data_IF_632302184520
#
_entry.id   IF_632302184520
#
_cell.length_a   1.000
_cell.length_b   1.000
_cell.length_c   1.000
_cell.angle_alpha   90.00
_cell.angle_beta   90.00
_cell.angle_gamma   90.00
#
_symmetry.space_group_name_H-M   'P 1'
#
loop_
_entity.id
_entity.type
_entity.pdbx_description
1 polymer ?
#
# COMPACT_ATOMS: atom_id res chain seq x y z
N UNK A 1 -2.49 4.87 1.58
CA UNK A 1 -1.18 5.61 1.98
C UNK A 1 0.22 5.14 1.29
N UNK A 2 0.33 3.51 1.47
CA UNK A 2 1.55 2.96 0.71
C UNK A 2 1.55 3.01 -0.80
N UNK A 3 0.29 3.36 -1.49
CA UNK A 3 0.48 3.87 -3.25
C UNK A 3 0.48 5.32 -3.08
N UNK A 4 0.08 6.02 -2.23
CA UNK A 4 0.55 7.43 -2.62
C UNK A 4 2.08 7.82 -2.43
N UNK A 5 3.12 7.03 -1.28
CA UNK A 5 4.40 6.73 -1.33
C UNK A 5 5.09 6.17 -2.37
N UNK A 6 4.61 5.12 -2.43
CA UNK A 6 5.13 4.70 -4.14
C UNK A 6 4.91 5.63 -5.65
N UNK A 7 4.23 6.29 -5.94
CA UNK A 7 3.98 7.24 -6.87
C UNK A 7 4.57 8.40 -6.76
N UNK A 8 4.98 8.88 -5.24
CA UNK A 8 5.66 9.97 -4.89
C UNK A 8 7.72 9.40 -5.62
N UNK A 9 7.47 8.53 -4.94
CA UNK A 9 8.78 7.25 -5.23
C UNK A 9 9.66 7.38 -6.90
N UNK A 10 8.74 6.97 -7.57
CA UNK A 10 8.15 6.57 -8.64
C UNK A 10 8.28 7.78 -9.72
N UNK A 11 7.95 8.90 -9.63
CA UNK A 11 7.67 9.69 -10.32
C UNK A 11 9.23 10.83 -9.66
N UNK A 12 9.80 10.78 -8.48
CA UNK A 12 10.97 11.40 -8.04
C UNK A 12 12.11 10.92 -8.37
N UNK A 13 11.94 9.44 -8.84
CA UNK A 13 13.12 8.46 -9.07
C UNK A 13 13.33 8.73 -10.43
N UNK A 14 12.94 8.86 -11.14
CA UNK A 14 13.18 9.60 -12.62
C UNK A 14 13.63 10.64 -12.96
N UNK A 15 12.95 11.85 -11.92
CA UNK A 15 13.49 13.08 -12.14
C UNK A 15 15.18 13.37 -11.39
N UNK A 16 14.71 12.47 -10.57
CA UNK A 16 16.39 12.98 -9.60
C UNK A 16 17.23 11.58 -10.04
N UNK A 17 17.34 10.99 -11.03
CA UNK A 17 18.28 9.74 -11.22
C UNK A 17 19.66 9.78 -10.62
N UNK A 18 20.21 9.16 -9.79
CA UNK A 18 21.47 9.07 -9.30
C UNK A 18 22.56 8.59 -10.79
N UNK A 19 22.03 8.17 -11.59
CA UNK A 19 23.04 7.71 -12.77
C UNK A 19 23.03 8.80 -13.59
N UNK A 20 24.44 8.82 -14.53
CA UNK A 20 24.90 9.87 -15.26
C UNK A 20 24.32 9.60 -16.96
N UNK A 21 23.88 10.57 -17.68
CA UNK A 21 23.18 10.47 -18.43
C UNK A 21 22.44 9.21 -19.09
N UNK A 22 21.31 9.21 -17.70
CA UNK A 22 19.63 8.79 -18.04
C UNK A 22 18.99 9.69 -18.94
N UNK A 23 18.39 8.87 -20.25
CA UNK A 23 16.99 10.13 -20.64
C UNK A 23 15.77 9.41 -19.63
N UNK A 24 15.22 11.02 -19.06
CA UNK A 24 14.36 10.81 -18.30
C UNK A 24 12.57 10.07 -19.02
N UNK A 25 13.33 10.27 -20.04
CA UNK A 25 11.76 9.89 -20.84
C UNK A 25 12.01 8.46 -21.32
N UNK A 26 13.24 7.69 -21.60
CA UNK A 26 13.44 6.42 -21.47
C UNK A 26 13.12 5.70 -20.27
N UNK A 27 13.46 6.03 -19.19
CA UNK A 27 13.62 6.04 -17.54
C UNK A 27 11.67 5.78 -17.26
N UNK A 28 10.96 7.15 -18.01
CA UNK A 28 9.74 6.75 -17.79
C UNK A 28 8.85 5.96 -18.45
N UNK A 29 9.77 5.18 -19.55
CA UNK A 29 8.82 4.43 -20.23
C UNK A 29 8.89 3.12 -19.62
N UNK A 30 9.76 2.92 -19.29
CA UNK A 30 10.65 1.78 -18.46
C UNK A 30 9.91 1.41 -17.34
N UNK A 31 9.73 2.35 -16.62
CA UNK A 31 9.04 2.25 -15.23
C UNK A 31 7.19 2.57 -15.76
N UNK A 32 6.83 3.42 -16.36
CA UNK A 32 5.19 2.70 -16.99
C UNK A 32 5.17 1.47 -17.42
N UNK A 33 6.17 0.73 -17.72
CA UNK A 33 6.01 -0.78 -18.40
C UNK A 33 5.91 -1.62 -17.17
N UNK A 34 6.75 -1.18 -15.93
CA UNK A 34 6.96 -1.90 -14.60
C UNK A 34 5.50 -1.97 -13.76
N UNK A 35 5.62 -0.69 -13.85
CA UNK A 35 4.34 -0.33 -12.76
C UNK A 35 3.08 -0.84 -13.53
N UNK A 36 3.13 -1.22 -14.33
CA UNK A 36 1.48 -1.98 -15.80
C UNK A 36 1.56 -2.86 -15.20
N UNK A 37 2.87 -3.62 -15.68
CA UNK A 37 2.72 -5.06 -15.35
C UNK A 37 2.57 -5.69 -13.54
N UNK A 38 2.82 -4.85 -12.89
CA UNK A 38 3.31 -4.63 -11.51
C UNK A 38 1.54 -4.41 -10.80
N UNK A 39 0.94 -3.64 -11.56
CA UNK A 39 -0.54 -3.18 -11.49
C UNK A 39 -1.97 -4.58 -11.90
N UNK A 40 -1.21 -4.90 -12.79
CA UNK A 40 -1.93 -6.48 -13.03
C UNK A 40 -1.56 -7.22 -12.29
N UNK A 41 -0.50 -8.01 -11.50
CA UNK A 41 0.18 -8.89 -10.93
C UNK A 41 -1.16 -8.17 -9.10
N UNK A 42 -0.51 -7.15 -8.84
CA UNK A 42 -1.49 -6.51 -7.87
C UNK A 42 -2.59 -6.89 -7.79
N UNK A 43 -3.56 -6.70 -9.00
CA UNK A 43 -4.81 -6.30 -9.14
C UNK A 43 -5.57 -8.27 -8.69
N UNK A 44 -4.47 -8.84 -9.91
CA UNK A 44 -4.73 -10.21 -9.23
C UNK A 44 -4.22 -10.86 -7.85
N UNK A 45 -3.41 -10.32 -6.80
CA UNK A 45 -4.00 -10.62 -5.55
C UNK A 45 -5.08 -10.45 -4.58
N UNK A 46 -6.00 -9.13 -5.04
CA UNK A 46 -7.01 -8.77 -4.72
C UNK A 46 -8.02 -9.72 -4.60
N UNK A 47 -8.42 -10.41 -3.75
CA UNK A 47 -9.63 -11.64 -4.00
C UNK A 47 -10.87 -10.92 -3.06
N UNK A 48 -12.29 -11.37 -3.26
CA UNK A 48 -13.08 -11.21 -2.83
C UNK A 48 -13.69 -12.51 -2.26
N UNK A 49 -13.51 -12.82 -1.13
CA UNK A 49 -14.23 -14.49 -0.50
C UNK A 49 -15.20 -14.46 0.19
N UNK A 50 -16.12 -15.41 -0.58
CA UNK A 50 -17.77 -15.63 -0.48
C UNK A 50 -18.54 -13.86 -0.57
N UNK A 51 -19.70 -14.92 -0.42
CA UNK A 51 -21.16 -13.53 -0.87
C UNK A 51 -20.98 -11.91 -0.17
N UNK A 52 -20.05 -12.09 0.48
CA UNK A 52 -19.88 -10.88 1.21
C UNK A 52 -19.19 -9.11 0.72
N UNK A 53 -19.14 -8.55 1.37
CA UNK A 53 -18.10 -7.14 0.91
C UNK A 53 -17.01 -6.99 1.13
N UNK A 54 -16.47 -7.95 1.57
CA UNK A 54 -15.10 -8.28 2.57
C UNK A 54 -13.92 -8.63 1.51
N UNK A 55 -13.05 -7.91 1.22
CA UNK A 55 -12.02 -7.81 0.29
C UNK A 55 -10.85 -8.00 1.06
N UNK A 56 -9.88 -9.41 0.51
CA UNK A 56 -8.82 -9.51 0.97
C UNK A 56 -7.58 -9.47 -0.06
N UNK A 57 -6.28 -9.15 0.47
CA UNK A 57 -5.30 -8.93 -0.08
C UNK A 57 -4.97 -7.57 -0.33
N UNK A 58 -5.73 -6.55 -0.23
CA UNK A 58 -5.13 -4.89 -0.21
C UNK A 58 -4.34 -4.58 0.21
N UNK A 59 -4.01 -4.90 1.28
CA UNK A 59 -2.55 -4.57 1.98
C UNK A 59 -0.89 -5.87 0.82
N UNK A 60 -1.44 -6.64 1.01
CA UNK A 60 -0.80 -7.67 -0.17
C UNK A 60 -0.40 -6.63 -1.52
N UNK A 61 -1.57 -6.43 -2.39
CA UNK A 61 -1.46 -5.67 -3.31
C UNK A 61 -0.84 -4.23 -3.09
N UNK A 62 -0.59 -3.46 -2.13
CA UNK A 62 -0.30 -2.22 -1.75
C UNK A 62 1.42 -2.91 -1.81
N UNK A 63 1.51 -3.75 -1.02
CA UNK A 63 3.48 -4.23 -1.12
C UNK A 63 4.00 -4.61 -1.99
N UNK A 64 3.41 -4.80 -2.78
CA UNK A 64 3.96 -5.63 -4.38
C UNK A 64 4.27 -4.13 -5.10
N UNK A 65 3.37 -3.10 -4.75
CA UNK A 65 3.22 -1.66 -5.79
C UNK A 65 4.63 -1.50 -4.95
N UNK A 66 4.79 -0.91 -3.77
CA UNK A 66 6.15 -0.73 -3.14
C UNK A 66 7.44 -1.03 -3.01
N UNK A 67 7.39 -2.59 -3.64
CA UNK A 67 8.36 -3.39 -3.19
C UNK A 67 8.93 -3.02 -4.63
N UNK A 68 7.93 -2.91 -6.14
CA UNK A 68 8.22 -2.82 -6.84
C UNK A 68 9.15 -1.19 -7.52
N UNK A 69 7.95 -0.34 -6.96
CA UNK A 69 8.79 1.39 -6.89
C UNK A 69 10.07 1.29 -6.27
N UNK A 70 9.90 0.77 -4.78
CA UNK A 70 11.97 0.72 -4.52
C UNK A 70 12.91 0.04 -5.14
N UNK A 71 12.33 -1.31 -5.82
CA UNK A 71 13.28 -1.71 -6.75
C UNK A 71 13.86 -1.17 -8.27
N UNK A 72 12.92 -0.13 -8.38
CA UNK A 72 12.68 0.69 -9.55
C UNK A 72 13.81 1.70 -8.92
N UNK A 73 13.24 2.49 -8.05
CA UNK A 73 14.14 3.82 -7.17
C UNK A 73 15.77 3.23 -6.73
N UNK A 74 15.86 1.47 -6.78
CA UNK A 74 17.51 1.34 -6.36
C UNK A 74 18.48 1.14 -8.20
N UNK A 75 17.53 0.74 -8.93
CA UNK A 75 17.91 0.78 -10.33
C UNK A 75 18.59 2.01 -10.91
N UNK A 76 17.94 3.09 -10.82
CA UNK A 76 18.08 4.14 -10.72
C UNK A 76 19.00 4.93 -9.96
N UNK A 77 19.59 4.49 -8.86
CA UNK A 77 20.99 4.68 -7.98
C UNK A 77 20.21 5.83 -6.98
N UNK A 78 19.26 5.70 -6.64
CA UNK A 78 18.34 7.14 -6.32
C UNK A 78 18.06 6.74 -4.02
N UNK A 79 19.54 6.47 -3.83
CA UNK A 79 19.73 6.00 -2.24
C UNK A 79 18.47 6.73 -1.56
N UNK A 80 18.89 7.89 -1.09
CA UNK A 80 17.84 9.00 -0.28
C UNK A 80 16.67 8.58 -0.55
N UNK A 81 15.85 8.06 -1.43
CA UNK A 81 14.42 7.83 -1.91
C UNK A 81 14.39 6.52 -1.22
N UNK A 82 15.83 5.26 -1.78
CA UNK A 82 14.81 3.86 -1.08
C UNK A 82 15.47 4.05 -0.08
N UNK A 83 16.04 4.57 0.62
CA UNK A 83 16.28 4.71 2.09
C UNK A 83 14.90 5.19 2.75
N UNK A 84 14.62 6.36 2.92
CA UNK A 84 13.58 7.05 3.01
C UNK A 84 12.00 6.54 2.84
N UNK A 85 11.74 6.01 1.57
CA UNK A 85 10.98 4.97 1.11
C UNK A 85 10.71 3.87 1.96
N UNK A 86 11.89 3.18 2.04
CA UNK A 86 11.37 1.95 2.78
C UNK A 86 11.38 2.21 4.40
N UNK A 87 12.42 3.23 4.91
CA UNK A 87 11.57 3.49 6.47
C UNK A 87 10.36 3.82 6.37
N UNK A 88 9.35 4.80 5.52
CA UNK A 88 8.06 5.30 5.90
C UNK A 88 7.49 4.21 5.31
N UNK A 89 7.81 3.06 4.25
CA UNK A 89 6.68 1.78 3.72
C UNK A 89 6.36 1.11 5.07
N UNK A 90 7.42 0.61 5.75
CA UNK A 90 7.88 -0.36 6.54
C UNK A 90 7.07 0.42 8.32
N UNK A 91 6.90 1.64 8.14
CA UNK A 91 6.33 2.42 9.37
C UNK A 91 4.77 2.52 9.30
N UNK A 92 4.35 2.66 7.95
CA UNK A 92 2.89 2.45 7.27
C UNK A 92 2.33 1.26 7.37
N UNK A 93 3.04 0.15 6.84
CA UNK A 93 3.03 -1.49 7.62
C UNK A 93 2.39 -1.63 8.64
N UNK A 94 4.19 -1.14 9.54
CA UNK A 94 3.64 -1.52 11.09
C UNK A 94 3.12 -0.94 12.11
N UNK A 95 2.08 0.28 11.29
CA UNK A 95 0.71 1.37 12.37
C UNK A 95 0.26 0.77 11.77
N UNK A 96 -0.23 0.27 10.49
CA UNK A 96 -1.48 0.43 10.16
C UNK A 96 -2.30 -1.03 10.40
N UNK A 97 -1.36 -2.56 10.48
CA UNK A 97 -1.78 -3.50 11.19
C UNK A 97 -2.64 -3.56 12.68
N UNK A 98 -1.59 -2.71 13.70
CA UNK A 98 -2.36 -2.47 15.21
C UNK A 98 -3.74 -1.43 15.09
N UNK A 99 -3.56 -0.57 13.75
CA UNK A 99 -4.65 0.25 13.88
C UNK A 99 -5.84 -0.23 13.33
N UNK A 100 -6.02 -1.15 12.30
CA UNK A 100 -7.09 -1.55 11.86
C UNK A 100 -7.83 -2.46 13.14
N UNK A 101 -6.72 -3.49 14.11
CA UNK A 101 -7.17 -4.09 14.56
C UNK A 101 -8.14 -3.10 16.08
N UNK A 102 -7.58 -2.19 16.62
CA UNK A 102 -8.36 -1.20 17.34
C UNK A 102 -9.83 -0.88 16.76
N UNK A 103 -9.66 0.01 15.85
CA UNK A 103 -10.36 -0.04 14.86
C UNK A 103 -11.82 -0.92 14.79
N UNK A 104 -11.41 -2.30 14.21
CA UNK A 104 -12.48 -3.53 14.51
C UNK A 104 -12.87 -3.79 15.79
N UNK A 105 -12.24 -3.33 16.80
CA UNK A 105 -12.38 -4.01 18.34
C UNK A 105 -13.81 -2.88 18.25
N UNK A 106 -12.88 -1.67 18.69
CA UNK A 106 -14.36 -0.77 18.89
C UNK A 106 -15.71 -0.55 17.85
N UNK A 107 -15.13 -1.18 16.73
CA UNK A 107 -16.88 -0.96 16.03
C UNK A 107 -17.66 -2.33 16.53
N UNK A 108 -17.35 -3.51 17.14
CA UNK A 108 -17.77 -4.39 17.40
C UNK A 108 -18.44 -4.20 18.63
N UNK A 109 -17.90 -3.19 19.73
CA UNK A 109 -18.11 -3.06 20.92
C UNK A 109 -19.57 -2.47 20.78
N UNK A 110 -20.02 -1.24 19.39
CA UNK A 110 -21.52 -0.67 19.38
C UNK A 110 -22.48 -1.18 19.25
N UNK A 111 -22.53 -2.63 18.15
CA UNK A 111 -23.43 -3.84 18.51
C UNK A 111 -23.77 -4.51 19.81
N UNK A 112 -23.37 -4.46 20.41
CA UNK A 112 -22.88 -5.44 21.27
C UNK A 112 -23.52 -4.53 22.59
N UNK A 113 -23.28 -3.24 22.91
CA UNK A 113 -24.01 -2.69 23.62
C UNK A 113 -25.45 -2.34 23.55
N UNK A 114 -26.07 -2.23 21.90
CA UNK A 114 -27.09 -1.60 21.84
C UNK A 114 -28.03 -3.09 22.32
N UNK A 115 -27.67 -4.37 21.76
CA UNK A 115 -28.46 -5.04 21.93
C UNK A 115 -28.70 -5.61 23.28
N UNK A 116 -27.81 -5.73 24.14
CA UNK A 116 -27.75 -5.41 26.13
C UNK A 116 -28.66 -4.73 26.86
N UNK A 117 -28.88 -3.51 26.04
CA UNK A 117 -29.48 -2.29 26.38
C UNK A 117 -30.87 -2.61 26.08
N UNK A 118 -31.32 -3.12 24.50
CA UNK A 118 -32.52 -3.59 24.39
C UNK A 118 -32.90 -4.74 25.38
N UNK A 119 -32.38 -5.48 25.52
CA UNK A 119 -32.53 -6.92 26.44
C UNK A 119 -33.02 -6.78 27.98
N UNK A 120 -32.20 -5.69 28.50
CA UNK A 120 -32.68 -5.16 29.71
C UNK A 120 -33.36 -4.58 29.83
N UNK A 121 -34.16 -3.59 28.73
CA UNK A 121 -35.34 -3.21 28.94
C UNK A 121 -36.51 -3.58 28.60
N UNK A 122 -36.52 -4.68 28.33
CA UNK A 122 -37.68 -5.09 27.88
C UNK A 122 -38.72 -6.05 29.22
N UNK A 123 -39.86 -5.65 29.75
CA UNK A 123 -40.33 -6.10 31.35
C UNK A 123 -40.45 -7.52 31.08
#
# INVERSE_FOLDING_TARGET
GLVGLASCIAVQAIVHSGLPNVNADAAGRVMQGILSGVGFIGAGAVLRVGSGQEVHGLATAACIWVSATLGAAAGLAVWPLLVGGLLLAMLVLFVGAPLERRIRERARQTPAEADRRDAEQKP
#
